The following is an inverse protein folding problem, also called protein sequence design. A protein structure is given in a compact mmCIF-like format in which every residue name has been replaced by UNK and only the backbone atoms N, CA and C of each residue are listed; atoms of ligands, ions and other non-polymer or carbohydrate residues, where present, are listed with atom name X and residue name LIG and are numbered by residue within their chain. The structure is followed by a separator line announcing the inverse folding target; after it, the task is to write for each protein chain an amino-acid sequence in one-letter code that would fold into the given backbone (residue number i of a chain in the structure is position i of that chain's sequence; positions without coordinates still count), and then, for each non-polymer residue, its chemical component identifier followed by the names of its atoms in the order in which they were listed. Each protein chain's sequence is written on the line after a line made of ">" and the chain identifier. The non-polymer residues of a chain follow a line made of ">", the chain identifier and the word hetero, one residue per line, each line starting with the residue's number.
data_IF_222285456015
#
_entry.id   IF_222285456015
#
_cell.length_a   1.000
_cell.length_b   1.000
_cell.length_c   1.000
_cell.angle_alpha   90.00
_cell.angle_beta   90.00
_cell.angle_gamma   90.00
#
_symmetry.space_group_name_H-M   'P 1'
#
loop_
_entity.id
_entity.type
_entity.pdbx_description
1 polymer ?
#
# COMPACT_ATOMS: atom_id res chain seq x y z
N UNK A 1 2.96 19.23 -20.32
CA UNK A 1 3.48 18.36 -19.62
C UNK A 1 2.65 16.61 -18.63
N UNK A 2 3.69 15.95 -18.74
CA UNK A 2 3.47 14.60 -18.50
C UNK A 2 3.58 13.58 -17.53
N UNK A 3 2.16 13.67 -17.34
CA UNK A 3 1.27 12.85 -15.64
C UNK A 3 1.50 11.65 -15.96
N UNK A 4 1.27 10.26 -14.77
CA UNK A 4 0.75 9.47 -15.26
C UNK A 4 -0.40 9.22 -14.33
N UNK A 5 -1.45 8.38 -14.51
CA UNK A 5 -2.48 7.98 -13.81
C UNK A 5 -2.54 6.72 -13.06
N UNK A 6 -2.70 6.15 -12.64
CA UNK A 6 -3.35 4.71 -12.64
C UNK A 6 -4.38 4.05 -13.11
N UNK A 7 -4.68 3.28 -14.21
CA UNK A 7 -6.00 3.31 -14.29
C UNK A 7 -6.36 1.42 -14.66
N UNK A 8 -7.60 1.37 -14.71
CA UNK A 8 -8.50 -0.24 -14.85
C UNK A 8 -8.59 -0.77 -16.14
N UNK A 9 -8.13 0.52 -17.25
CA UNK A 9 -8.43 0.59 -18.29
C UNK A 9 -7.49 0.91 -19.40
N UNK A 10 -7.59 1.62 -20.68
CA UNK A 10 -6.70 2.13 -21.55
C UNK A 10 -7.24 3.57 -22.05
N UNK A 11 -8.32 4.10 -21.54
CA UNK A 11 -8.26 5.07 -22.26
C UNK A 11 -8.69 6.14 -20.89
N UNK A 12 -9.04 7.41 -21.31
CA UNK A 12 -9.18 8.44 -20.52
C UNK A 12 -10.93 8.48 -19.33
N UNK A 13 -11.84 7.90 -19.74
CA UNK A 13 -13.03 7.68 -19.00
C UNK A 13 -12.84 6.55 -18.29
N UNK A 14 -11.85 5.72 -18.32
CA UNK A 14 -11.79 4.56 -17.61
C UNK A 14 -11.45 4.54 -16.02
N UNK A 15 -12.03 3.87 -15.11
CA UNK A 15 -12.01 4.42 -13.72
C UNK A 15 -10.65 3.96 -13.03
N UNK A 16 -10.22 5.03 -12.83
CA UNK A 16 -8.75 4.94 -11.44
C UNK A 16 -8.39 4.01 -10.74
N UNK A 17 -7.54 3.11 -10.63
CA UNK A 17 -6.87 2.42 -10.35
C UNK A 17 -6.58 2.59 -8.79
N UNK A 18 -7.06 1.99 -7.59
CA UNK A 18 -6.67 2.66 -6.33
C UNK A 18 -5.05 2.07 -6.01
N UNK A 19 -4.46 1.27 -6.52
CA UNK A 19 -3.52 0.63 -6.43
C UNK A 19 -2.20 0.89 -7.24
N UNK A 20 -0.84 1.58 -7.32
CA UNK A 20 -0.23 1.59 -8.00
C UNK A 20 0.79 0.47 -8.32
N UNK A 21 1.66 -0.19 -7.79
CA UNK A 21 2.58 -1.26 -8.16
C UNK A 21 1.71 -2.49 -9.31
N UNK A 22 0.46 -2.87 -8.94
CA UNK A 22 -0.45 -3.96 -9.55
C UNK A 22 -1.48 -3.17 -10.75
N UNK A 23 -1.97 -2.16 -10.85
CA UNK A 23 -3.04 -1.62 -11.52
C UNK A 23 -2.35 -2.55 -12.93
N UNK A 24 -3.83 -2.40 -13.84
CA UNK A 24 -4.08 -2.99 -14.78
C UNK A 24 -2.64 -2.59 -15.85
N UNK A 25 -2.82 -1.08 -15.94
CA UNK A 25 -2.83 -0.22 -16.99
C UNK A 25 -2.08 1.43 -16.19
N UNK A 26 -1.50 1.87 -17.15
CA UNK A 26 -1.03 3.42 -17.04
C UNK A 26 -1.43 3.73 -18.10
N UNK A 27 -2.32 4.96 -17.83
CA UNK A 27 -2.50 6.20 -18.46
C UNK A 27 -1.44 7.59 -18.85
N UNK A 28 -0.55 7.73 -19.37
CA UNK A 28 0.35 8.90 -19.88
C UNK A 28 -0.63 9.94 -20.74
N UNK A 29 -0.87 11.24 -19.95
CA UNK A 29 -1.63 11.98 -20.47
C UNK A 29 -0.57 13.63 -20.68
N UNK A 30 -0.50 13.94 -21.51
CA UNK A 30 -0.06 15.27 -21.41
C UNK A 30 -0.95 16.43 -21.11
N UNK A 31 -1.03 16.86 -20.03
CA UNK A 31 -2.01 18.08 -19.41
C UNK A 31 -2.02 19.47 -20.18
N UNK A 32 -1.13 19.29 -20.76
CA UNK A 32 -1.73 20.72 -21.61
C UNK A 32 -2.54 20.80 -23.06
N UNK A 33 -2.66 19.18 -23.63
CA UNK A 33 -2.89 18.87 -24.71
C UNK A 33 -4.21 18.16 -24.11
N UNK A 34 -4.73 17.43 -23.27
CA UNK A 34 -4.89 15.95 -22.91
C UNK A 34 -4.55 14.90 -23.88
N UNK A 35 -3.63 14.82 -24.90
CA UNK A 35 -3.20 13.59 -25.42
C UNK A 35 -2.89 12.47 -24.48
N UNK A 36 -3.51 11.56 -24.80
CA UNK A 36 -2.95 10.14 -23.57
C UNK A 36 -2.35 8.84 -24.69
N UNK A 37 -1.66 8.05 -23.75
CA UNK A 37 -1.01 7.30 -24.62
C UNK A 37 -1.27 5.93 -23.10
N UNK A 38 -1.94 4.44 -23.37
CA UNK A 38 -1.88 3.90 -22.66
C UNK A 38 -0.76 2.85 -22.76
N UNK A 39 -0.32 2.36 -21.62
CA UNK A 39 0.73 1.17 -21.68
C UNK A 39 0.23 0.28 -20.50
N UNK A 40 0.58 -1.11 -20.90
CA UNK A 40 -0.14 -2.04 -19.62
C UNK A 40 1.19 -1.97 -18.79
N UNK A 41 1.04 -2.64 -17.65
CA UNK A 41 1.62 -2.86 -16.22
C UNK A 41 2.37 -4.00 -16.55
N UNK A 42 4.22 -3.74 -16.95
CA UNK A 42 4.87 -5.21 -16.96
C UNK A 42 4.94 -5.61 -15.39
N UNK A 43 4.58 -4.69 -14.29
CA UNK A 43 4.71 -5.80 -13.19
C UNK A 43 3.82 -6.09 -12.48
N UNK A 44 2.53 -6.53 -13.50
CA UNK A 44 0.97 -7.03 -12.78
C UNK A 44 1.50 -8.28 -12.29
N UNK A 45 2.22 -9.15 -12.86
CA UNK A 45 2.43 -10.69 -12.55
C UNK A 45 3.26 -10.80 -11.63
N UNK A 46 4.60 -9.54 -11.22
CA UNK A 46 5.53 -9.87 -10.71
C UNK A 46 5.22 -10.58 -9.25
N UNK A 47 6.14 -11.71 -9.21
CA UNK A 47 6.18 -12.49 -7.12
C UNK A 47 6.68 -11.69 -6.49
N UNK A 48 7.24 -10.33 -6.85
CA UNK A 48 7.79 -9.46 -5.65
C UNK A 48 8.36 -8.47 -6.41
N UNK A 49 8.58 -7.14 -5.40
CA UNK A 49 8.95 -6.15 -6.14
C UNK A 49 8.09 -5.00 -7.12
N UNK A 50 7.10 -5.60 -7.33
CA UNK A 50 6.02 -4.86 -8.49
C UNK A 50 6.25 -3.30 -8.31
N UNK A 51 6.12 -2.84 -7.38
CA UNK A 51 5.66 -1.15 -7.32
C UNK A 51 7.25 -0.92 -7.37
N UNK A 52 8.23 -1.15 -7.46
CA UNK A 52 9.92 -1.17 -7.70
C UNK A 52 9.50 -1.19 -9.70
N UNK A 53 9.40 -1.81 -10.23
CA UNK A 53 9.47 -2.22 -11.92
C UNK A 53 8.49 -1.36 -12.29
N UNK A 54 7.28 -1.03 -11.60
CA UNK A 54 6.80 0.06 -12.00
C UNK A 54 6.84 1.31 -11.87
N UNK A 55 7.61 1.68 -11.01
CA UNK A 55 8.12 2.91 -10.69
C UNK A 55 9.09 3.39 -11.82
N UNK A 56 10.14 2.21 -12.12
CA UNK A 56 10.88 2.30 -12.94
C UNK A 56 10.65 2.46 -14.26
N UNK A 57 9.76 1.60 -15.06
CA UNK A 57 8.58 1.97 -16.46
C UNK A 57 7.98 3.19 -16.17
N UNK A 58 7.69 3.91 -15.43
CA UNK A 58 7.17 5.20 -15.30
C UNK A 58 7.59 5.88 -15.88
N UNK A 59 8.93 6.23 -14.70
CA UNK A 59 9.86 7.14 -14.89
C UNK A 59 10.49 7.16 -16.41
N UNK A 60 11.14 5.99 -17.15
CA UNK A 60 11.42 5.58 -18.10
C UNK A 60 10.49 6.22 -19.42
N UNK A 61 9.19 5.99 -19.53
CA UNK A 61 8.19 6.71 -20.09
C UNK A 61 7.99 8.34 -20.09
N UNK A 62 9.09 9.27 -19.05
CA UNK A 62 8.93 9.99 -18.93
C UNK A 62 7.86 10.92 -18.27
N UNK A 63 7.38 10.21 -17.12
CA UNK A 63 6.42 10.91 -16.15
C UNK A 63 7.08 11.90 -15.51
N UNK A 64 6.34 12.94 -15.41
CA UNK A 64 6.74 14.04 -14.51
C UNK A 64 5.90 14.43 -13.19
N UNK A 65 4.78 13.27 -13.07
CA UNK A 65 4.06 13.59 -11.89
C UNK A 65 2.97 12.17 -11.76
N UNK A 66 3.08 11.58 -10.65
CA UNK A 66 1.93 10.38 -10.40
C UNK A 66 1.43 10.43 -10.25
N UNK A 67 -0.19 10.31 -10.55
CA UNK A 67 -1.77 10.20 -9.53
C UNK A 67 -2.18 8.62 -9.30
N UNK A 68 -2.47 7.81 -8.07
CA UNK A 68 -2.75 6.92 -8.07
C UNK A 68 -3.76 7.17 -6.67
N UNK A 69 -4.28 5.96 -5.98
CA UNK A 69 -4.90 5.76 -4.91
C UNK A 69 -3.90 5.25 -4.05
N UNK A 70 -3.19 4.48 -4.24
CA UNK A 70 -2.15 4.18 -3.31
C UNK A 70 -1.01 4.26 -3.64
N UNK A 71 0.37 4.14 -3.34
CA UNK A 71 1.88 4.20 -3.76
C UNK A 71 2.52 3.66 -2.39
N UNK A 72 2.94 2.35 -2.66
CA UNK A 72 4.25 1.60 -1.68
C UNK A 72 5.08 2.36 -1.31
N UNK A 73 5.56 1.98 -0.03
CA UNK A 73 6.98 2.61 0.30
C UNK A 73 8.43 2.20 -0.78
N UNK A 74 8.45 0.95 -1.32
CA UNK A 74 9.12 0.90 -1.97
C UNK A 74 9.04 1.62 -3.78
N UNK A 75 8.05 1.37 -3.68
CA UNK A 75 7.40 2.42 -5.01
C UNK A 75 8.13 4.04 -4.81
N UNK A 76 7.39 4.70 -3.61
CA UNK A 76 7.56 6.04 -3.15
C UNK A 76 9.04 6.20 -3.48
N UNK A 77 10.05 5.61 -2.77
CA UNK A 77 11.12 5.65 -2.49
C UNK A 77 11.79 5.51 -4.13
N UNK A 78 11.86 4.87 -5.06
CA UNK A 78 12.00 5.41 -6.39
C UNK A 78 11.74 6.55 -7.28
N UNK A 79 10.23 6.83 -7.03
CA UNK A 79 9.78 8.22 -7.38
C UNK A 79 10.64 9.61 -6.46
N UNK A 80 10.79 9.09 -5.37
CA UNK A 80 11.15 10.69 -4.76
C UNK A 80 13.01 10.37 -4.43
N UNK A 81 13.47 9.32 -4.84
CA UNK A 81 14.89 9.62 -5.50
C UNK A 81 14.38 10.16 -7.26
N UNK A 82 14.14 9.87 -7.79
CA UNK A 82 13.75 10.34 -9.39
C UNK A 82 13.11 11.91 -9.50
N UNK A 83 13.02 12.59 -8.74
CA UNK A 83 11.98 13.99 -8.04
C UNK A 83 11.07 14.07 -8.74
N UNK A 84 9.95 12.96 -8.90
CA UNK A 84 8.86 13.01 -9.62
C UNK A 84 8.17 12.65 -7.94
N UNK A 85 7.11 13.90 -8.24
CA UNK A 85 5.99 13.98 -7.17
C UNK A 85 4.87 12.91 -7.27
N UNK A 86 4.21 12.60 -5.88
CA UNK A 86 3.17 11.51 -5.90
C UNK A 86 2.24 12.32 -5.12
N UNK A 87 0.68 11.96 -6.17
CA UNK A 87 -0.48 12.70 -5.82
C UNK A 87 -1.48 11.38 -5.55
N UNK A 88 -2.42 11.70 -4.93
CA UNK A 88 -3.22 10.42 -4.39
C UNK A 88 -4.75 11.09 -4.83
N UNK A 89 -5.19 10.64 -5.33
CA UNK A 89 -6.64 9.93 -6.10
C UNK A 89 -7.57 9.42 -5.73
N UNK A 90 -8.39 9.41 -4.94
CA UNK A 90 -9.09 8.45 -4.06
C UNK A 90 -10.84 7.61 -4.92
N UNK A 91 -11.07 8.47 -6.01
CA UNK A 91 -11.85 7.15 -6.88
C UNK A 91 -12.52 8.41 -8.35
N UNK A 92 -13.09 8.15 -9.12
CA UNK A 92 -13.15 8.84 -10.60
C UNK A 92 -12.55 7.90 -11.77
N UNK A 93 -12.67 8.83 -12.91
CA UNK A 93 -11.68 8.86 -14.21
C UNK A 93 -10.92 8.86 -14.29
N UNK A 94 -10.06 8.07 -15.06
CA UNK A 94 -8.62 9.08 -15.29
C UNK A 94 -8.57 10.37 -15.84
N UNK A 95 -9.77 10.82 -16.46
CA UNK A 95 -9.92 12.52 -17.13
C UNK A 95 -10.27 13.31 -15.72
N UNK A 96 -10.90 12.47 -14.63
CA UNK A 96 -11.23 13.48 -13.40
C UNK A 96 -9.77 13.43 -13.12
N UNK A 97 -8.70 12.81 -12.85
CA UNK A 97 -7.69 12.16 -11.90
C UNK A 97 -6.61 13.68 -12.65
N UNK A 98 -6.68 13.52 -14.48
CA UNK A 98 -6.31 14.60 -14.53
C UNK A 98 -6.66 16.33 -14.30
N UNK A 99 -8.17 16.51 -14.48
CA UNK A 99 -8.24 17.79 -14.07
C UNK A 99 -8.21 18.04 -12.69
N UNK A 100 -8.51 16.98 -11.52
CA UNK A 100 -8.22 17.72 -10.51
C UNK A 100 -6.92 17.51 -9.88
N UNK A 101 -5.98 17.12 -10.85
CA UNK A 101 -4.49 17.91 -10.97
C UNK A 101 -3.92 18.95 -11.34
N UNK A 102 -4.74 19.22 -12.83
CA UNK A 102 -4.76 20.36 -13.42
C UNK A 102 -4.79 21.75 -12.37
N UNK A 103 -6.15 21.14 -11.50
CA UNK A 103 -6.91 22.28 -10.73
C UNK A 103 -6.13 22.56 -9.43
N UNK A 104 -5.30 21.74 -8.99
CA UNK A 104 -4.09 21.93 -7.66
C UNK A 104 -5.56 21.00 -6.38
N UNK A 105 -5.98 20.40 -7.16
CA UNK A 105 -6.95 20.00 -5.64
C UNK A 105 -6.39 18.35 -5.21
N UNK A 106 -5.51 18.19 -6.16
CA UNK A 106 -4.94 16.78 -5.38
C UNK A 106 -3.51 16.93 -4.46
N UNK A 107 -3.76 16.22 -3.41
CA UNK A 107 -3.07 16.03 -2.20
C UNK A 107 -1.56 15.13 -2.53
N UNK A 108 -0.10 15.94 -2.56
CA UNK A 108 1.23 15.29 -2.51
C UNK A 108 1.16 14.79 -1.90
N UNK A 109 1.84 13.54 -1.55
CA UNK A 109 1.83 12.96 -0.62
C UNK A 109 3.89 13.31 -0.59
N UNK A 110 3.98 13.21 1.16
CA UNK A 110 5.49 13.08 1.48
C UNK A 110 5.96 11.75 1.78
N UNK A 111 5.39 10.62 2.07
CA UNK A 111 5.61 9.62 2.29
C UNK A 111 4.40 8.57 1.32
N UNK A 112 4.98 7.51 1.08
CA UNK A 112 3.98 6.35 1.28
C UNK A 112 3.06 6.07 2.23
N UNK A 113 1.56 5.35 1.53
CA UNK A 113 0.03 5.89 1.91
C UNK A 113 -0.34 4.09 2.18
N UNK A 114 0.46 3.14 2.06
CA UNK A 114 0.02 1.86 2.43
C UNK A 114 1.62 1.53 3.38
N UNK A 115 1.56 0.29 3.87
CA UNK A 115 1.87 0.14 4.88
C UNK A 115 2.87 -0.86 4.25
N UNK A 116 4.57 -1.26 4.25
CA UNK A 116 5.61 -2.07 3.26
C UNK A 116 4.67 -3.66 4.21
N UNK A 117 3.91 -4.70 3.09
CA UNK A 117 3.55 -5.75 3.26
C UNK A 117 4.50 -6.36 4.94
N UNK A 118 4.02 -7.00 5.67
CA UNK A 118 4.37 -7.46 6.83
C UNK A 118 4.74 -9.21 6.27
N UNK A 119 5.54 -9.22 5.37
CA UNK A 119 5.94 -10.33 4.64
C UNK A 119 7.43 -10.60 5.49
N UNK A 120 7.43 -10.71 7.04
CA UNK A 120 8.75 -11.31 7.61
C UNK A 120 8.53 -12.10 8.75
N UNK A 121 8.07 -13.40 9.02
CA UNK A 121 8.13 -14.10 10.48
C UNK A 121 9.07 -13.13 10.99
N UNK A 122 8.63 -13.14 12.76
CA UNK A 122 9.58 -12.65 13.20
C UNK A 122 8.74 -12.96 14.71
N UNK A 123 9.21 -14.34 15.15
CA UNK A 123 9.07 -14.86 16.37
C UNK A 123 8.28 -15.12 17.21
N UNK A 124 7.87 -15.89 17.78
CA UNK A 124 7.34 -16.50 19.00
C UNK A 124 7.96 -17.43 19.14
N UNK A 125 9.16 -18.06 19.56
CA UNK A 125 9.65 -19.20 19.88
C UNK A 125 8.93 -19.46 21.26
N UNK A 126 8.55 -20.26 21.21
CA UNK A 126 7.89 -20.70 22.52
C UNK A 126 8.89 -22.35 22.45
N UNK A 127 10.07 -22.22 22.89
CA UNK A 127 10.72 -23.16 23.74
C UNK A 127 10.08 -23.59 24.81
N UNK A 128 9.67 -24.62 24.98
CA UNK A 128 8.83 -25.12 26.42
C UNK A 128 8.94 -26.47 26.02
N UNK A 129 10.58 -26.87 26.43
CA UNK A 129 11.09 -28.20 26.59
C UNK A 129 10.16 -28.64 28.07
N UNK A 130 9.54 -29.82 27.46
CA UNK A 130 8.63 -30.44 28.95
C UNK A 130 8.57 -32.18 28.35
N UNK A 131 9.49 -33.26 27.95
CA UNK A 131 10.03 -34.28 27.75
C UNK A 131 8.72 -35.44 28.85
N UNK A 132 9.01 -36.62 28.08
CA UNK A 132 8.60 -38.06 28.72
C UNK A 132 7.19 -38.42 28.57
N UNK A 133 7.23 -39.94 28.05
CA UNK A 133 6.39 -40.72 27.70
C UNK A 133 5.86 -41.56 26.31
N UNK A 134 6.45 -41.92 26.33
CA UNK A 134 6.20 -44.01 26.05
C UNK A 134 4.54 -44.16 26.08
N UNK A 135 4.48 -44.64 24.78
CA UNK A 135 3.16 -45.44 24.49
C UNK A 135 3.14 -46.08 23.28
N UNK A 136 3.60 -47.10 23.44
CA UNK A 136 3.09 -48.38 22.47
C UNK A 136 1.68 -48.86 22.11
N UNK A 137 0.94 -48.96 21.01
CA UNK A 137 -0.43 -49.27 20.97
C UNK A 137 -0.61 -49.45 19.41
N UNK A 138 -0.67 -51.06 19.37
CA UNK A 138 -1.26 -51.09 17.61
C UNK A 138 -2.49 -51.41 17.97
N UNK A 139 -3.31 -50.65 16.85
CA UNK A 139 -5.04 -51.10 17.21
C UNK A 139 -5.67 -51.06 16.13
N UNK A 140 -5.66 -52.50 15.63
CA UNK A 140 -6.57 -52.76 14.28
C UNK A 140 -7.93 -52.58 14.25
N UNK A 141 -9.11 -51.85 13.79
CA UNK A 141 -10.42 -51.50 13.76
C UNK A 141 -11.50 -51.63 12.52
N UNK A 142 -11.10 -52.21 11.31
CA UNK A 142 -12.24 -52.26 10.59
C UNK A 142 -13.35 -51.68 11.04
N UNK A 143 -14.12 -50.84 10.67
CA UNK A 143 -15.54 -50.76 10.60
C UNK A 143 -16.11 -50.17 9.87
N UNK A 144 -17.16 -50.49 9.17
CA UNK A 144 -18.18 -50.15 7.61
C UNK A 144 -18.97 -49.08 8.48
N UNK A 145 -19.23 -47.76 7.84
CA UNK A 145 -20.18 -46.92 8.58
C UNK A 145 -20.64 -45.89 7.46
N UNK A 146 -21.27 -46.37 6.37
CA UNK A 146 -22.06 -45.61 5.28
C UNK A 146 -23.25 -45.10 5.76
N UNK A 147 -23.39 -43.60 6.15
CA UNK A 147 -24.51 -43.13 6.12
C UNK A 147 -24.10 -41.70 6.29
N UNK A 148 -24.71 -40.86 6.06
CA UNK A 148 -25.60 -39.30 5.64
C UNK A 148 -24.59 -38.68 5.73
N UNK A 149 -24.55 -37.57 4.83
CA UNK A 149 -24.47 -36.53 4.48
C UNK A 149 -25.46 -35.29 5.47
N UNK A 150 -24.85 -35.44 6.15
CA UNK A 150 -26.01 -34.41 7.14
C UNK A 150 -25.69 -33.26 6.92
N UNK A 151 -26.10 -32.53 6.86
CA UNK A 151 -25.93 -30.50 6.37
C UNK A 151 -25.90 -30.50 8.39
N UNK A 152 -24.97 -29.96 8.40
CA UNK A 152 -24.61 -29.23 9.60
C UNK A 152 -25.59 -27.30 8.82
N UNK A 153 -26.80 -27.11 9.87
CA UNK A 153 -26.87 -25.51 9.01
C UNK A 153 -25.55 -24.68 9.74
N UNK A 154 -24.86 -24.22 8.77
CA UNK A 154 -23.73 -22.91 9.25
C UNK A 154 -24.84 -22.03 9.82
N UNK A 155 -24.23 -21.16 11.10
CA UNK A 155 -24.86 -19.98 11.57
C UNK A 155 -24.94 -18.87 10.66
N UNK A 156 -25.01 -18.32 10.07
CA UNK A 156 -24.83 -17.19 9.56
C UNK A 156 -23.84 -16.41 10.32
N UNK A 157 -22.51 -15.96 9.55
CA UNK A 157 -21.50 -15.48 10.30
C UNK A 157 -22.01 -14.10 11.18
N UNK A 158 -21.42 -13.85 12.35
CA UNK A 158 -21.86 -12.40 13.18
C UNK A 158 -21.89 -11.08 11.98
N UNK A 159 -22.79 -10.34 12.29
CA UNK A 159 -22.63 -9.08 11.44
C UNK A 159 -21.45 -8.24 11.95
N UNK A 160 -20.71 -7.95 11.59
CA UNK A 160 -19.40 -6.95 11.58
C UNK A 160 -19.73 -5.76 12.15
N UNK A 161 -18.78 -5.74 13.76
CA UNK A 161 -19.29 -4.57 14.81
C UNK A 161 -19.11 -3.57 14.04
N UNK A 162 -20.33 -2.75 14.52
CA UNK A 162 -20.67 -1.53 13.80
C UNK A 162 -19.05 -0.56 13.76
N UNK A 163 -18.70 0.03 12.46
CA UNK A 163 -17.59 0.94 12.44
C UNK A 163 -17.54 1.86 13.51
N UNK A 164 -16.20 1.91 14.25
CA UNK A 164 -15.84 2.63 15.07
C UNK A 164 -15.91 4.11 14.49
N UNK A 165 -16.67 5.31 15.10
CA UNK A 165 -17.18 6.28 14.95
C UNK A 165 -15.56 6.97 14.27
N UNK A 166 -15.78 7.35 13.00
CA UNK A 166 -14.59 8.25 12.12
C UNK A 166 -14.37 9.05 13.61
N UNK A 167 -12.54 9.33 13.73
CA UNK A 167 -12.06 10.32 14.76
C UNK A 167 -12.82 11.72 14.26
N UNK A 168 -13.51 12.23 15.33
CA UNK A 168 -14.13 13.68 15.21
C UNK A 168 -12.80 14.23 14.52
N UNK A 169 -13.04 15.71 13.74
CA UNK A 169 -12.05 16.64 13.05
C UNK A 169 -11.39 17.04 14.51
N UNK A 170 -11.82 17.11 15.68
CA UNK A 170 -10.82 17.62 16.70
C UNK A 170 -9.72 16.53 17.22
N UNK A 171 -10.61 15.65 17.51
CA UNK A 171 -9.55 14.57 17.56
C UNK A 171 -8.59 14.04 16.63
N UNK A 172 -8.47 14.10 15.35
CA UNK A 172 -7.74 14.06 14.30
C UNK A 172 -6.46 15.02 14.56
N UNK A 173 -6.85 16.41 15.14
CA UNK A 173 -6.12 17.55 14.67
C UNK A 173 -5.37 17.76 16.13
N UNK A 174 -5.75 16.85 17.20
CA UNK A 174 -5.07 16.67 18.62
C UNK A 174 -3.72 15.50 18.23
N UNK A 175 -4.06 14.78 17.42
CA UNK A 175 -3.54 13.12 17.28
C UNK A 175 -1.95 14.38 16.60
N UNK A 176 -2.50 14.72 15.36
CA UNK A 176 -1.28 15.49 14.15
C UNK A 176 -1.01 16.24 15.13
N UNK A 177 -1.32 17.14 16.34
CA UNK A 177 -0.54 17.96 16.96
C UNK A 177 0.59 17.30 17.95
N UNK A 178 0.16 16.38 18.30
CA UNK A 178 0.84 15.07 19.32
C UNK A 178 1.84 14.86 18.41
N UNK A 179 1.64 14.12 17.31
CA UNK A 179 2.70 13.77 16.53
C UNK A 179 3.84 14.19 16.12
N UNK A 180 3.33 15.63 15.44
CA UNK A 180 4.50 16.91 15.61
C UNK A 180 5.05 17.19 16.51
N UNK A 181 4.57 17.16 17.95
CA UNK A 181 5.41 17.51 19.16
C UNK A 181 6.46 16.47 19.15
N UNK A 182 6.44 14.99 19.01
CA UNK A 182 7.13 14.09 19.25
C UNK A 182 8.38 14.32 17.84
N UNK A 183 8.06 14.58 17.07
CA UNK A 183 8.95 14.45 15.75
C UNK A 183 9.35 15.70 15.59
N UNK A 184 9.55 16.79 16.46
CA UNK A 184 10.56 18.09 16.93
C UNK A 184 10.69 17.32 17.96
N UNK A 185 10.68 16.25 18.86
CA UNK A 185 11.59 16.14 20.07
C UNK A 185 13.25 15.06 19.41
N UNK A 186 12.20 14.43 18.12
CA UNK A 186 13.28 13.32 17.64
C UNK A 186 14.46 14.24 16.64
N UNK A 187 14.07 15.12 15.93
CA UNK A 187 14.62 16.26 15.64
C UNK A 187 15.61 16.83 15.82
N UNK A 188 15.62 16.98 17.11
CA UNK A 188 16.30 17.97 18.38
C UNK A 188 17.54 17.21 18.98
N UNK A 189 17.47 15.59 19.07
CA UNK A 189 18.16 14.50 19.68
C UNK A 189 18.72 14.01 18.88
N UNK A 190 18.37 14.06 17.28
CA UNK A 190 19.41 13.84 15.92
C UNK A 190 20.51 15.05 15.89
N UNK A 191 20.09 16.04 16.06
CA UNK A 191 20.83 17.27 15.88
C UNK A 191 21.93 17.50 16.47
N UNK A 192 21.27 17.37 18.09
CA UNK A 192 22.67 17.12 19.28
C UNK A 192 23.08 16.37 18.69
N UNK A 193 23.20 14.84 18.45
CA UNK A 193 23.72 14.00 18.70
C UNK A 193 25.07 14.41 17.05
N UNK A 194 24.44 15.05 15.81
CA UNK A 194 25.01 15.31 14.98
C UNK A 194 26.82 16.49 15.56
N UNK A 195 25.82 17.51 16.05
CA UNK A 195 27.06 18.41 16.83
C UNK A 195 27.94 17.91 18.12
N UNK A 196 27.50 16.50 18.55
CA UNK A 196 28.30 16.02 19.21
C UNK A 196 29.34 15.23 18.40
N UNK A 197 29.22 14.77 17.27
CA UNK A 197 29.89 14.03 16.32
C UNK A 197 31.50 15.18 15.53
N UNK A 198 30.13 15.77 15.81
CA UNK A 198 31.33 17.21 14.32
C UNK A 198 32.47 17.96 15.38
N UNK A 199 32.04 17.77 16.93
CA UNK A 199 32.92 18.62 18.16
C UNK A 199 34.09 16.87 17.71
N UNK A 200 33.63 16.03 17.78
CA UNK A 200 34.76 14.73 18.04
C UNK A 200 35.61 14.48 16.79
N UNK A 201 35.31 14.92 15.64
CA UNK A 201 36.43 15.01 14.66
C UNK A 201 36.87 16.07 14.29
#
# INVERSE_FOLDING_TARGET
>A
MKIVVTANGADLDAPASPVFGRCPAYIFVDTETMQFEAAENPAVTAGGGAGIQAAQFVIERGAQAVVSGSVGPNAFNVFQAAGVPVYLFGGGTVREAVEAYKAGKLQSVAGANVQAGMGMGRGMGMGRGMGMGRGMGMGRGMGMGRQAWGTVPQAPPPPPPPAAPAPSREEEIAALKNMAGELRRQLAEVLERLDRLEKEG
#
